data_IF_706203616736
#
_entry.id   IF_706203616736
#
_cell.length_a   1.000
_cell.length_b   1.000
_cell.length_c   1.000
_cell.angle_alpha   90.00
_cell.angle_beta   90.00
_cell.angle_gamma   90.00
#
_symmetry.space_group_name_H-M   'P 1'
#
loop_
_entity.id
_entity.type
_entity.pdbx_description
1 polymer ?
#
# COMPACT_ATOMS: atom_id res chain seq x y z
N UNK A 1 1.35 -31.50 8.02
CA UNK A 1 0.74 -32.72 9.14
C UNK A 1 2.55 -33.09 9.24
N UNK A 2 2.51 -33.17 10.64
CA UNK A 2 3.76 -33.90 11.27
C UNK A 2 3.55 -35.10 11.41
N UNK A 3 3.98 -36.07 10.52
CA UNK A 3 3.69 -38.09 10.72
C UNK A 3 4.28 -38.68 11.35
N UNK A 4 5.31 -38.23 12.19
CA UNK A 4 6.29 -38.83 13.01
C UNK A 4 6.98 -38.02 13.77
N UNK A 5 7.05 -38.01 15.41
CA UNK A 5 7.72 -37.69 16.35
C UNK A 5 8.34 -38.71 17.10
N UNK A 6 9.42 -38.61 16.73
CA UNK A 6 10.32 -40.21 17.59
C UNK A 6 11.37 -39.24 18.71
N UNK A 7 11.16 -39.21 19.66
CA UNK A 7 11.63 -38.75 21.40
C UNK A 7 12.61 -40.16 21.28
N UNK A 8 13.80 -39.74 21.73
CA UNK A 8 14.79 -40.77 21.95
C UNK A 8 15.59 -40.01 22.95
N UNK A 9 15.74 -40.57 24.42
CA UNK A 9 16.38 -39.87 25.32
C UNK A 9 18.02 -41.35 25.61
N UNK A 10 19.19 -40.25 25.72
CA UNK A 10 20.27 -41.20 25.66
C UNK A 10 21.04 -39.97 27.14
N UNK A 11 21.86 -40.77 27.64
CA UNK A 11 23.08 -40.18 28.43
C UNK A 11 24.62 -40.70 28.46
N UNK A 12 25.05 -39.31 27.72
CA UNK A 12 26.28 -39.32 27.77
C UNK A 12 27.13 -37.96 28.47
N UNK A 13 28.32 -38.93 29.33
CA UNK A 13 29.41 -38.34 30.04
C UNK A 13 28.35 -37.65 31.10
N UNK A 14 27.81 -38.32 32.21
CA UNK A 14 26.65 -38.43 33.28
C UNK A 14 25.60 -36.98 32.39
N UNK A 15 25.50 -36.79 31.61
CA UNK A 15 24.42 -35.72 30.96
C UNK A 15 23.21 -37.07 30.02
N UNK A 16 21.89 -36.17 30.71
CA UNK A 16 20.56 -36.49 29.14
C UNK A 16 20.57 -35.59 28.83
N UNK A 17 20.66 -36.33 27.54
CA UNK A 17 20.10 -35.64 26.00
C UNK A 17 18.67 -36.06 25.69
N UNK A 18 17.91 -35.04 25.25
CA UNK A 18 16.45 -35.64 24.75
C UNK A 18 16.57 -35.46 22.92
N UNK A 19 16.85 -36.05 22.43
CA UNK A 19 16.76 -35.84 20.72
C UNK A 19 14.95 -36.02 20.31
N UNK A 20 14.38 -34.46 19.70
CA UNK A 20 13.34 -34.90 19.23
C UNK A 20 13.55 -35.03 17.55
N UNK A 21 13.17 -36.30 16.96
CA UNK A 21 13.37 -35.83 15.43
C UNK A 21 11.85 -35.72 14.80
N UNK A 22 11.55 -34.65 14.58
CA UNK A 22 10.53 -34.19 13.78
C UNK A 22 10.29 -34.63 11.85
N UNK A 23 9.53 -35.65 11.72
CA UNK A 23 9.43 -35.93 10.27
C UNK A 23 8.79 -34.79 9.47
N UNK A 24 8.93 -34.22 8.44
CA UNK A 24 8.28 -33.93 7.96
C UNK A 24 7.70 -34.52 6.66
N UNK A 25 6.68 -35.04 6.18
CA UNK A 25 6.23 -35.62 5.27
C UNK A 25 6.37 -34.28 4.11
N UNK A 26 6.91 -34.66 3.55
CA UNK A 26 7.74 -33.68 2.07
C UNK A 26 6.76 -33.33 0.77
N UNK A 27 5.34 -32.78 1.26
CA UNK A 27 4.38 -32.64 -0.07
C UNK A 27 5.16 -32.66 -1.21
N UNK A 28 5.14 -33.25 -2.67
CA UNK A 28 5.57 -33.54 -3.24
C UNK A 28 5.82 -31.86 -4.26
N UNK A 29 6.97 -31.63 -4.83
CA UNK A 29 7.30 -30.66 -4.42
C UNK A 29 6.85 -29.51 -5.17
N UNK A 30 5.48 -28.86 -4.85
CA UNK A 30 5.02 -28.13 -5.55
C UNK A 30 5.23 -26.98 -6.76
N UNK A 31 6.44 -27.04 -6.46
CA UNK A 31 6.93 -25.97 -7.25
C UNK A 31 7.32 -26.94 -8.87
N UNK A 32 7.11 -27.95 -8.93
CA UNK A 32 7.27 -28.92 -10.16
C UNK A 32 6.05 -28.97 -10.82
N UNK A 33 5.17 -29.07 -10.41
CA UNK A 33 3.13 -29.58 -10.38
C UNK A 33 2.92 -27.47 -11.78
N UNK A 34 3.12 -28.83 -12.71
CA UNK A 34 2.33 -27.73 -13.76
C UNK A 34 0.83 -27.87 -13.44
N UNK A 35 0.55 -26.74 -12.75
CA UNK A 35 -0.86 -26.98 -12.27
C UNK A 35 -1.55 -26.58 -13.04
N UNK A 36 -2.87 -27.62 -13.17
CA UNK A 36 -4.09 -27.46 -13.99
C UNK A 36 -5.34 -27.10 -12.93
N UNK A 37 -5.85 -25.49 -12.81
CA UNK A 37 -6.56 -25.31 -11.88
C UNK A 37 -8.37 -25.12 -11.87
N UNK A 38 -9.20 -25.98 -11.47
CA UNK A 38 -10.28 -25.78 -11.07
C UNK A 38 -10.50 -24.38 -10.37
N UNK A 39 -12.12 -23.42 -11.32
CA UNK A 39 -12.30 -22.25 -10.10
C UNK A 39 -13.75 -22.60 -9.50
N UNK A 40 -13.89 -22.35 -8.39
CA UNK A 40 -14.97 -22.23 -7.72
C UNK A 40 -15.47 -21.17 -7.34
N UNK A 41 -16.66 -20.16 -8.02
CA UNK A 41 -17.15 -18.76 -7.38
C UNK A 41 -17.11 -19.17 -6.19
N UNK A 42 -16.74 -18.14 -5.22
CA UNK A 42 -16.64 -18.02 -3.49
C UNK A 42 -17.77 -16.67 -3.52
N UNK A 43 -17.75 -15.92 -4.26
CA UNK A 43 -18.35 -14.45 -4.34
C UNK A 43 -18.51 -14.42 -6.02
N UNK A 44 -19.30 -13.94 -6.51
CA UNK A 44 -19.83 -13.59 -7.64
C UNK A 44 -19.39 -11.81 -7.87
N UNK A 45 -18.34 -11.07 -8.78
CA UNK A 45 -17.81 -10.28 -8.99
C UNK A 45 -19.38 -9.70 -9.57
N UNK A 46 -18.84 -8.05 -9.41
CA UNK A 46 -20.29 -6.64 -9.98
C UNK A 46 -19.41 -6.55 -10.95
N UNK A 47 -19.92 -5.36 -11.17
CA UNK A 47 -19.28 -3.98 -12.08
C UNK A 47 -17.94 -3.62 -11.47
N UNK A 48 -18.31 -2.73 -10.07
CA UNK A 48 -17.57 -2.48 -9.23
C UNK A 48 -16.30 -3.29 -8.51
N UNK A 49 -16.55 -4.49 -7.95
CA UNK A 49 -16.21 -5.68 -7.10
C UNK A 49 -15.98 -7.07 -8.07
N UNK A 50 -14.57 -7.39 -8.00
CA UNK A 50 -14.34 -8.61 -8.58
C UNK A 50 -14.73 -9.96 -8.42
N UNK A 51 -15.04 -10.67 -7.44
CA UNK A 51 -15.48 -11.21 -6.74
C UNK A 51 -14.43 -11.76 -6.11
N UNK A 52 -14.97 -13.03 -5.15
CA UNK A 52 -13.92 -14.32 -4.95
C UNK A 52 -13.59 -15.66 -4.94
N UNK A 53 -13.14 -16.21 -5.75
CA UNK A 53 -12.65 -17.57 -6.38
C UNK A 53 -11.66 -18.53 -5.77
N UNK A 54 -11.99 -19.22 -5.54
CA UNK A 54 -11.06 -20.50 -4.96
C UNK A 54 -10.85 -21.44 -6.06
N UNK A 55 -8.93 -21.17 -6.34
CA UNK A 55 -8.22 -22.15 -7.14
C UNK A 55 -7.90 -23.74 -6.68
N UNK A 56 -8.00 -24.65 -7.30
CA UNK A 56 -8.17 -25.77 -6.46
C UNK A 56 -7.10 -26.31 -7.41
N UNK A 57 -5.80 -27.32 -7.29
CA UNK A 57 -5.07 -27.39 -8.27
C UNK A 57 -5.96 -29.29 -8.77
N UNK A 58 -6.24 -29.77 -9.68
CA UNK A 58 -6.47 -30.49 -10.14
C UNK A 58 -5.31 -31.89 -9.74
N UNK A 59 -3.93 -31.83 -9.58
CA UNK A 59 -2.84 -32.58 -9.70
C UNK A 59 -2.40 -32.89 -8.56
N UNK A 60 -2.16 -31.67 -7.76
CA UNK A 60 -1.70 -31.70 -6.47
C UNK A 60 -2.15 -31.05 -5.40
N UNK A 61 -3.38 -30.89 -5.58
CA UNK A 61 -5.01 -30.31 -4.30
C UNK A 61 -4.19 -28.83 -3.71
N UNK A 62 -3.20 -28.59 -4.17
CA UNK A 62 -2.94 -26.72 -4.06
C UNK A 62 -4.45 -25.85 -3.80
N UNK A 63 -4.65 -25.23 -3.19
CA UNK A 63 -5.85 -24.29 -3.31
C UNK A 63 -5.27 -22.84 -2.45
N UNK A 64 -5.37 -22.02 -3.65
CA UNK A 64 -5.64 -20.52 -3.61
C UNK A 64 -6.44 -19.90 -3.65
N UNK A 65 -6.83 -18.42 -2.93
CA UNK A 65 -8.21 -17.56 -2.80
C UNK A 65 -7.55 -16.35 -3.79
N UNK A 66 -7.99 -16.26 -4.84
CA UNK A 66 -8.16 -14.73 -5.83
C UNK A 66 -9.49 -13.83 -5.73
N UNK A 67 -9.22 -12.87 -5.72
CA UNK A 67 -10.05 -11.54 -6.23
C UNK A 67 -9.99 -11.41 -7.48
N UNK A 68 -10.56 -11.91 -8.84
CA UNK A 68 -10.30 -11.15 -10.23
C UNK A 68 -10.82 -9.78 -10.50
N UNK A 69 -10.58 -9.14 -11.30
CA UNK A 69 -10.54 -7.82 -11.51
C UNK A 69 -12.52 -7.84 -11.53
N UNK A 70 -13.15 -6.43 -11.02
CA UNK A 70 -14.32 -6.26 -11.54
C UNK A 70 -15.06 -6.27 -12.91
N UNK A 71 -15.87 -6.64 -12.72
CA UNK A 71 -16.49 -6.89 -14.50
C UNK A 71 -16.05 -5.78 -15.32
N UNK A 72 -16.28 -4.35 -15.16
CA UNK A 72 -16.45 -3.09 -15.32
C UNK A 72 -17.87 -3.01 -15.28
N UNK A 73 -18.26 -1.31 -15.80
CA UNK A 73 -19.63 -1.07 -16.25
C UNK A 73 -19.46 -1.30 -17.99
N UNK A 74 -20.07 -2.08 -18.43
CA UNK A 74 -20.68 -1.92 -20.09
C UNK A 74 -21.63 -0.63 -20.44
N UNK A 75 -21.37 -0.89 -21.43
CA UNK A 75 -22.60 0.30 -22.48
C UNK A 75 -22.54 -0.06 -23.70
N UNK A 76 -23.81 -1.20 -24.17
CA UNK A 76 -23.24 -1.70 -25.46
C UNK A 76 -24.08 -0.87 -26.95
N UNK A 77 -25.25 -0.57 -26.08
CA UNK A 77 -26.45 -0.30 -26.62
C UNK A 77 -26.43 1.78 -26.42
N UNK A 78 -25.25 2.36 -25.92
CA UNK A 78 -25.36 3.17 -25.72
C UNK A 78 -26.68 3.79 -25.68
N UNK A 79 -27.11 3.74 -24.23
CA UNK A 79 -28.12 4.24 -23.65
C UNK A 79 -28.05 4.87 -22.27
N UNK A 80 -26.89 5.16 -22.05
CA UNK A 80 -25.93 5.28 -20.82
C UNK A 80 -26.49 5.13 -19.59
N UNK A 81 -26.84 3.42 -19.71
CA UNK A 81 -27.40 2.70 -18.33
C UNK A 81 -26.37 1.89 -18.92
N UNK A 82 -25.93 1.00 -17.48
CA UNK A 82 -24.46 -0.13 -17.45
C UNK A 82 -25.69 -1.42 -17.71
N UNK A 83 -25.12 -2.16 -18.65
CA UNK A 83 -25.69 -3.34 -19.47
C UNK A 83 -25.81 -4.53 -18.42
N UNK A 84 -25.04 -4.15 -17.22
CA UNK A 84 -25.14 -5.27 -16.29
C UNK A 84 -25.82 -4.59 -14.97
N UNK A 85 -25.49 -3.79 -14.64
CA UNK A 85 -26.08 -3.21 -12.82
C UNK A 85 -27.14 -2.02 -13.15
N UNK A 86 -27.95 -1.70 -14.37
CA UNK A 86 -28.52 -0.66 -14.77
C UNK A 86 -28.07 0.64 -14.24
N UNK A 87 -26.80 0.82 -13.66
CA UNK A 87 -26.63 2.24 -13.16
C UNK A 87 -26.02 3.15 -14.08
N UNK A 88 -26.67 4.55 -13.81
CA UNK A 88 -26.87 5.75 -14.99
C UNK A 88 -25.17 5.94 -15.07
N UNK A 89 -24.53 5.61 -16.52
CA UNK A 89 -23.15 5.60 -17.22
C UNK A 89 -22.80 7.88 -17.45
N UNK A 90 -23.71 8.52 -16.73
CA UNK A 90 -23.66 9.69 -16.70
C UNK A 90 -21.71 10.26 -16.94
N UNK A 91 -21.40 10.47 -17.82
CA UNK A 91 -20.02 11.42 -17.54
C UNK A 91 -18.89 11.63 -16.12
N UNK A 92 -20.06 11.17 -15.27
CA UNK A 92 -19.40 11.13 -13.81
C UNK A 92 -19.50 9.85 -13.50
N UNK A 93 -18.26 8.95 -13.47
CA UNK A 93 -18.22 7.61 -13.14
C UNK A 93 -18.26 7.26 -11.91
N UNK A 94 -19.29 6.36 -11.63
CA UNK A 94 -20.02 6.22 -10.44
C UNK A 94 -19.05 5.73 -9.53
N UNK A 95 -18.52 6.36 -8.64
CA UNK A 95 -17.85 6.43 -7.37
C UNK A 95 -17.74 4.78 -6.86
N UNK A 96 -16.63 4.37 -6.86
CA UNK A 96 -17.06 2.87 -6.22
C UNK A 96 -17.25 2.54 -4.66
N UNK A 97 -17.95 1.90 -4.41
CA UNK A 97 -18.42 1.62 -3.08
C UNK A 97 -18.77 0.76 -3.00
N UNK A 98 -18.15 -0.38 -1.72
CA UNK A 98 -18.44 -1.46 -1.16
C UNK A 98 -18.03 -1.76 0.43
N UNK A 99 -17.87 -3.30 0.48
CA UNK A 99 -17.35 -3.29 1.88
C UNK A 99 -16.11 -3.90 1.62
N UNK A 100 -15.38 -3.24 1.96
CA UNK A 100 -13.66 -3.62 2.58
C UNK A 100 -13.70 -3.82 3.54
N UNK A 101 -12.11 -4.77 3.77
CA UNK A 101 -11.94 -5.65 4.70
C UNK A 101 -10.09 -5.19 4.77
N UNK A 102 -9.92 -5.74 5.97
CA UNK A 102 -8.13 -5.26 5.58
C UNK A 102 -7.53 -6.52 5.05
N UNK A 103 -6.60 -6.60 4.23
CA UNK A 103 -6.10 -7.40 3.49
C UNK A 103 -6.82 -7.94 2.06
N UNK A 104 -7.81 -7.16 1.94
CA UNK A 104 -8.38 -7.29 0.23
C UNK A 104 -7.38 -6.18 -0.86
N UNK A 105 -7.42 -6.84 -1.84
CA UNK A 105 -6.38 -6.31 -2.98
C UNK A 105 -7.28 -5.88 -3.91
N UNK A 106 -6.46 -4.75 -4.22
CA UNK A 106 -7.23 -4.01 -5.80
C UNK A 106 -6.21 -3.56 -6.67
N UNK A 107 -6.61 -3.53 -8.23
CA UNK A 107 -5.47 -3.60 -9.19
C UNK A 107 -6.13 -1.62 -9.45
N UNK A 108 -4.81 -1.56 -9.74
CA UNK A 108 -5.02 0.36 -10.11
C UNK A 108 -3.40 0.65 -11.47
N UNK A 109 -4.55 1.09 -12.16
CA UNK A 109 -3.29 1.71 -13.07
C UNK A 109 -2.76 3.69 -12.53
N UNK A 110 -1.52 3.09 -12.83
CA UNK A 110 -0.96 4.63 -12.99
C UNK A 110 -0.20 4.53 -13.94
N UNK A 111 -0.56 5.74 -14.63
CA UNK A 111 -0.01 6.00 -16.15
C UNK A 111 0.06 4.62 -17.18
N UNK A 112 1.01 4.52 -17.05
CA UNK A 112 1.28 3.20 -17.80
C UNK A 112 1.06 1.61 -17.61
N UNK A 113 1.64 1.58 -16.14
CA UNK A 113 2.09 0.10 -14.95
C UNK A 113 0.88 0.52 -14.08
N UNK A 114 0.27 -0.98 -14.04
CA UNK A 114 -0.49 -1.85 -13.24
C UNK A 114 -0.11 -1.97 -11.84
N UNK A 115 -0.58 -1.53 -10.73
CA UNK A 115 0.21 -1.77 -9.51
C UNK A 115 -1.22 -2.76 -8.09
N UNK A 116 -0.71 -3.23 -7.22
CA UNK A 116 -1.86 -3.24 -6.78
C UNK A 116 -1.73 -3.27 -5.24
N UNK A 117 -2.66 -2.56 -4.13
CA UNK A 117 -3.07 -2.01 -3.36
C UNK A 117 -3.92 -2.83 -2.23
N UNK A 118 -3.59 -2.97 -1.30
CA UNK A 118 -3.94 -3.71 0.08
C UNK A 118 -4.66 -3.04 0.88
N UNK A 119 -6.25 -2.96 1.12
CA UNK A 119 -6.56 -2.49 2.10
C UNK A 119 -5.98 -3.12 3.76
N UNK A 120 -5.55 -1.69 3.75
CA UNK A 120 -4.74 -1.60 5.41
C UNK A 120 -5.63 -1.07 6.52
N UNK A 121 -6.34 0.01 6.39
CA UNK A 121 -7.52 0.50 7.47
C UNK A 121 -8.94 0.16 6.21
N UNK A 122 -10.07 -0.59 7.14
CA UNK A 122 -11.18 -0.75 6.82
C UNK A 122 -12.23 0.60 7.51
N UNK A 123 -11.72 0.94 8.46
CA UNK A 123 -12.43 2.28 8.98
C UNK A 123 -11.79 3.18 9.22
N UNK A 124 -10.63 3.55 8.09
CA UNK A 124 -10.01 4.96 7.99
C UNK A 124 -11.16 5.74 7.81
N UNK A 125 -10.76 6.95 8.82
CA UNK A 125 -11.31 8.29 8.81
C UNK A 125 -10.31 9.51 8.30
N UNK A 126 -10.71 10.05 7.36
CA UNK A 126 -9.93 11.30 6.81
C UNK A 126 -9.56 12.17 7.85
N UNK A 127 -8.63 13.29 7.70
CA UNK A 127 -8.73 14.13 8.77
C UNK A 127 -9.78 15.29 8.33
N UNK A 128 -11.12 14.96 7.66
CA UNK A 128 -12.28 15.74 7.50
C UNK A 128 -13.30 15.30 8.41
N UNK A 129 -14.23 16.43 8.28
CA UNK A 129 -15.46 16.15 8.82
C UNK A 129 -16.73 15.66 8.60
N UNK A 130 -16.41 14.64 7.62
CA UNK A 130 -17.26 14.21 6.99
C UNK A 130 -17.21 12.71 7.71
N UNK A 131 -18.46 12.45 8.39
CA UNK A 131 -18.44 11.16 9.17
C UNK A 131 -18.33 9.95 8.29
N UNK A 132 -18.23 9.83 7.16
CA UNK A 132 -18.43 9.06 5.99
C UNK A 132 -16.86 7.89 6.82
N UNK A 133 -17.19 6.79 6.48
CA UNK A 133 -16.23 5.67 6.28
C UNK A 133 -15.23 5.21 5.36
N UNK A 134 -13.91 5.13 5.49
CA UNK A 134 -13.23 4.40 4.21
C UNK A 134 -12.95 3.36 4.48
N UNK A 135 -12.01 2.81 3.78
CA UNK A 135 -11.55 1.71 3.40
C UNK A 135 -10.22 2.51 2.64
N UNK A 136 -8.88 2.28 3.40
CA UNK A 136 -7.13 2.74 2.81
C UNK A 136 -6.69 1.69 2.25
N UNK A 137 -6.77 2.17 1.40
CA UNK A 137 -5.61 1.30 0.18
C UNK A 137 -4.19 1.91 0.16
N UNK A 138 -3.37 1.25 0.11
CA UNK A 138 -1.87 0.91 0.39
C UNK A 138 -1.53 0.52 -1.05
N UNK A 139 -0.59 1.14 -1.76
CA UNK A 139 0.45 0.52 -2.90
C UNK A 139 1.36 -0.68 -2.44
N UNK A 140 0.82 -1.55 -3.38
CA UNK A 140 2.24 -3.08 -2.40
C UNK A 140 3.34 -3.20 -2.80
N UNK A 141 3.95 -2.37 -3.98
CA UNK A 141 5.31 -2.12 -4.08
C UNK A 141 5.50 -0.47 -4.21
N UNK A 142 6.99 -0.46 -3.99
CA UNK A 142 7.26 0.90 -3.85
C UNK A 142 7.82 1.20 -5.50
N UNK A 143 6.72 2.23 -5.76
CA UNK A 143 7.38 2.72 -6.82
C UNK A 143 8.73 3.66 -6.99
N UNK A 144 9.33 3.00 -7.84
CA UNK A 144 10.86 3.89 -7.84
C UNK A 144 10.56 4.68 -8.72
N UNK A 145 11.32 6.01 -7.80
CA UNK A 145 11.90 7.44 -8.26
C UNK A 145 12.20 7.80 -9.80
N UNK A 146 12.41 6.43 -10.61
CA UNK A 146 12.88 7.02 -11.88
C UNK A 146 11.94 6.51 -12.52
N UNK A 147 10.86 6.10 -12.65
CA UNK A 147 9.47 5.55 -13.30
C UNK A 147 9.34 6.30 -14.63
N UNK A 148 9.22 7.93 -14.18
CA UNK A 148 9.09 8.32 -15.56
C UNK A 148 10.37 8.53 -16.70
N UNK A 149 11.45 7.76 -16.76
CA UNK A 149 12.95 7.96 -17.39
C UNK A 149 12.45 7.34 -18.77
N UNK A 150 11.08 7.42 -19.38
CA UNK A 150 10.87 6.35 -20.38
C UNK A 150 11.29 7.64 -21.73
N UNK A 151 12.05 8.61 -21.52
CA UNK A 151 12.12 9.75 -22.03
C UNK A 151 13.72 10.12 -21.91
N UNK A 152 14.91 10.47 -22.66
CA UNK A 152 16.19 10.32 -22.85
C UNK A 152 16.54 11.66 -21.90
N UNK A 153 15.42 12.14 -21.19
CA UNK A 153 15.72 13.01 -19.72
C UNK A 153 15.16 12.56 -18.52
N UNK A 154 15.78 11.49 -18.13
CA UNK A 154 15.68 11.22 -17.36
C UNK A 154 15.27 11.98 -15.66
N UNK A 155 14.37 12.04 -15.39
CA UNK A 155 13.71 12.91 -14.52
C UNK A 155 13.18 12.05 -13.13
N UNK A 156 14.39 11.62 -12.19
CA UNK A 156 14.10 11.51 -10.70
C UNK A 156 13.28 12.03 -10.05
N UNK A 157 12.04 11.66 -9.87
CA UNK A 157 10.98 12.24 -8.27
C UNK A 157 11.58 12.07 -7.29
N UNK A 158 11.51 13.63 -6.60
CA UNK A 158 11.48 13.45 -5.92
C UNK A 158 10.68 14.53 -5.13
N UNK A 159 11.01 14.71 -3.43
CA UNK A 159 9.92 15.47 -2.87
C UNK A 159 9.70 17.13 -3.16
N UNK A 160 10.67 17.48 -3.42
CA UNK A 160 10.61 18.47 -4.43
C UNK A 160 11.57 19.81 -3.63
N UNK A 161 11.24 20.76 -3.89
CA UNK A 161 12.30 22.25 -2.88
C UNK A 161 12.36 21.99 -1.39
N UNK A 162 11.13 21.77 -1.25
CA UNK A 162 10.60 22.03 0.65
C UNK A 162 9.83 20.85 0.92
N UNK A 163 10.01 20.79 1.78
CA UNK A 163 8.94 19.36 3.10
C UNK A 163 7.79 20.05 2.93
N UNK A 164 7.24 21.00 2.46
CA UNK A 164 5.88 21.43 2.49
C UNK A 164 5.06 20.25 0.97
N UNK A 165 4.54 19.67 1.53
CA UNK A 165 3.72 18.50 1.07
C UNK A 165 2.57 19.19 -0.17
N UNK A 166 2.00 20.05 0.18
CA UNK A 166 0.89 20.71 -0.36
C UNK A 166 1.25 21.19 -2.11
N UNK A 167 2.86 21.79 -1.98
CA UNK A 167 3.28 21.81 -3.26
C UNK A 167 4.60 21.08 -3.65
N UNK A 168 4.43 19.75 -3.12
CA UNK A 168 5.16 18.84 -3.45
C UNK A 168 5.59 18.40 -5.08
N UNK A 169 6.36 17.82 -5.55
CA UNK A 169 6.51 17.01 -7.11
C UNK A 169 6.03 15.83 -7.05
N UNK A 170 5.98 15.25 -6.01
CA UNK A 170 5.28 13.75 -5.84
C UNK A 170 3.67 13.92 -5.43
N UNK A 171 3.70 14.98 -4.93
CA UNK A 171 1.99 15.45 -4.74
C UNK A 171 1.32 15.18 -6.07
N UNK A 172 1.78 16.61 -6.83
CA UNK A 172 1.37 16.59 -8.05
C UNK A 172 1.79 15.78 -9.14
N UNK A 173 2.86 15.21 -9.33
CA UNK A 173 2.71 13.32 -9.96
C UNK A 173 1.77 12.63 -9.57
N UNK A 174 1.60 12.37 -8.42
CA UNK A 174 0.31 11.47 -8.45
C UNK A 174 -1.22 11.95 -8.28
N UNK A 175 -1.35 13.92 -8.55
CA UNK A 175 -2.56 14.32 -9.04
C UNK A 175 -2.76 13.95 -10.30
N UNK A 176 -1.24 14.49 -11.14
CA UNK A 176 -1.36 14.24 -12.16
C UNK A 176 -2.12 12.74 -13.27
N UNK A 177 -1.21 11.63 -12.66
CA UNK A 177 -1.50 10.28 -12.78
C UNK A 177 -2.75 10.08 -12.68
N UNK A 178 -3.93 10.27 -11.46
CA UNK A 178 -5.28 10.01 -10.81
C UNK A 178 -5.94 10.64 -12.07
N UNK A 179 -6.16 12.14 -12.60
CA UNK A 179 -6.69 13.34 -13.01
C UNK A 179 -6.76 12.91 -14.91
N UNK A 180 -5.96 12.52 -15.09
CA UNK A 180 -5.95 11.94 -16.78
C UNK A 180 -6.68 10.71 -17.27
N UNK A 181 -7.01 11.32 -18.71
CA UNK A 181 -7.87 9.60 -19.14
C UNK A 181 -7.25 8.61 -18.85
N UNK A 182 -5.62 8.53 -18.76
CA UNK A 182 -5.06 7.50 -18.73
C UNK A 182 -4.70 6.58 -17.26
N UNK A 183 -5.22 7.36 -16.42
CA UNK A 183 -5.44 7.08 -15.20
C UNK A 183 -6.87 6.34 -14.77
N UNK A 184 -7.76 6.71 -15.46
CA UNK A 184 -9.00 6.32 -15.21
C UNK A 184 -9.87 4.74 -15.66
N UNK A 185 -8.80 4.20 -16.49
CA UNK A 185 -9.05 3.13 -17.83
C UNK A 185 -8.52 1.85 -16.63
N UNK A 186 -9.13 1.47 -15.91
CA UNK A 186 -9.30 -0.10 -15.59
C UNK A 186 -10.32 -0.58 -14.54
N UNK A 187 -11.33 -0.09 -14.92
CA UNK A 187 -12.33 -1.31 -14.52
C UNK A 187 -13.01 -0.97 -13.06
N UNK A 188 -12.60 -0.08 -12.53
CA UNK A 188 -13.13 0.48 -11.07
C UNK A 188 -13.40 1.51 -11.14
N UNK A 189 -14.26 1.78 -10.64
CA UNK A 189 -14.95 3.35 -10.17
C UNK A 189 -14.14 4.56 -9.84
N UNK A 190 -14.55 5.80 -10.44
CA UNK A 190 -13.65 6.86 -10.11
C UNK A 190 -12.93 7.08 -9.16
N UNK A 191 -12.04 7.51 -8.17
CA UNK A 191 -11.73 7.40 -7.11
C UNK A 191 -12.06 8.80 -6.96
N UNK A 192 -12.77 8.73 -5.69
CA UNK A 192 -13.42 9.96 -4.91
C UNK A 192 -12.13 10.91 -4.29
N UNK A 193 -12.29 12.03 -4.65
CA UNK A 193 -10.83 12.91 -3.78
C UNK A 193 -11.45 13.23 -2.04
N UNK A 194 -10.09 12.63 -1.16
CA UNK A 194 -10.76 12.63 -0.18
C UNK A 194 -9.80 13.81 1.03
N UNK A 195 -10.13 14.50 1.77
CA UNK A 195 -9.54 15.56 3.06
C UNK A 195 -8.39 14.84 3.28
N UNK A 196 -7.05 14.94 2.88
CA UNK A 196 -5.73 14.80 3.71
C UNK A 196 -5.12 16.04 3.75
N UNK A 197 -5.14 15.62 5.52
CA UNK A 197 -4.24 16.59 6.05
C UNK A 197 -2.91 16.55 6.69
N UNK A 198 -1.73 17.54 6.50
CA UNK A 198 -0.60 17.76 7.21
C UNK A 198 -0.83 18.57 8.80
N UNK A 199 -1.07 17.94 9.62
CA UNK A 199 -1.49 19.04 11.08
C UNK A 199 -0.09 18.41 11.94
N UNK A 200 0.89 17.75 11.42
CA UNK A 200 2.15 17.92 12.47
C UNK A 200 3.52 17.43 11.94
N UNK A 201 4.18 17.46 12.46
CA UNK A 201 5.71 17.97 12.09
C UNK A 201 6.65 16.65 13.06
N UNK A 202 7.29 16.22 13.11
CA UNK A 202 8.31 15.27 13.78
C UNK A 202 9.72 15.96 14.28
N UNK A 203 10.51 15.67 14.76
CA UNK A 203 11.69 15.23 15.17
C UNK A 203 12.79 14.48 15.49
N UNK A 204 13.60 13.89 15.40
CA UNK A 204 14.27 12.48 15.51
C UNK A 204 13.62 11.62 14.76
N UNK A 205 13.70 10.20 14.74
CA UNK A 205 13.78 8.97 13.91
C UNK A 205 13.33 7.67 15.16
N UNK A 206 12.73 6.72 14.09
CA UNK A 206 12.76 5.63 14.98
C UNK A 206 13.80 4.10 15.07
N UNK A 207 14.30 3.81 16.04
CA UNK A 207 15.54 2.52 15.81
C UNK A 207 14.76 1.87 15.05
N UNK A 208 15.42 1.13 14.30
CA UNK A 208 15.84 -0.15 13.58
C UNK A 208 14.65 -1.05 14.23
N UNK A 209 14.30 -1.55 13.69
CA UNK A 209 13.81 -2.86 14.30
C UNK A 209 14.26 -4.09 14.38
N UNK A 210 14.62 -4.58 15.28
CA UNK A 210 15.01 -5.82 15.75
C UNK A 210 13.83 -7.00 15.83
N UNK A 211 14.31 -8.15 15.48
CA UNK A 211 13.49 -9.02 15.89
C UNK A 211 13.15 -9.22 17.06
N UNK A 212 11.81 -9.18 17.78
CA UNK A 212 11.33 -9.40 19.22
C UNK A 212 11.32 -8.24 20.21
N UNK A 213 11.63 -6.80 19.90
CA UNK A 213 11.85 -5.91 20.54
C UNK A 213 10.34 -4.80 19.48
N UNK A 214 10.21 -3.85 20.45
CA UNK A 214 8.86 -2.81 20.03
C UNK A 214 10.25 -1.41 19.94
N UNK A 215 10.23 -1.12 18.38
CA UNK A 215 11.36 -0.33 18.43
C UNK A 215 11.11 0.91 19.13
N UNK A 216 12.37 1.58 19.86
CA UNK A 216 11.97 2.63 20.76
C UNK A 216 11.82 4.16 19.54
N UNK A 217 10.32 4.85 19.83
CA UNK A 217 10.28 5.75 18.98
C UNK A 217 10.95 6.81 19.51
N UNK A 218 12.01 7.76 19.22
CA UNK A 218 12.56 9.03 19.74
C UNK A 218 12.12 10.10 19.01
N UNK A 219 10.80 9.79 18.35
CA UNK A 219 9.97 11.00 17.67
C UNK A 219 9.20 11.88 18.67
N UNK A 220 9.78 13.42 18.30
CA UNK A 220 9.00 14.11 19.04
C UNK A 220 8.12 14.65 18.31
N UNK A 221 6.62 15.15 18.65
CA UNK A 221 5.66 15.38 17.89
C UNK A 221 5.24 16.77 17.87
N UNK A 222 4.86 17.82 17.14
CA UNK A 222 4.79 18.98 17.02
C UNK A 222 3.49 19.07 16.32
N UNK A 223 2.90 20.01 16.82
CA UNK A 223 1.30 19.94 16.25
C UNK A 223 1.48 21.36 15.51
N UNK A 224 1.24 21.59 14.28
CA UNK A 224 1.13 22.41 13.14
C UNK A 224 -0.63 22.44 13.21
N UNK A 225 -0.42 24.06 12.76
CA UNK A 225 -2.14 24.43 11.86
C UNK A 225 -2.30 23.78 10.52
N UNK A 226 -3.24 22.81 10.75
CA UNK A 226 -3.81 22.34 9.51
C UNK A 226 -4.16 22.21 8.17
N UNK A 227 -2.70 22.09 7.31
CA UNK A 227 -2.80 22.14 6.04
C UNK A 227 -3.77 21.08 5.43
N UNK A 228 -5.01 21.19 4.89
CA UNK A 228 -6.00 20.61 4.01
C UNK A 228 -5.85 20.42 2.89
N UNK A 229 -5.99 19.38 2.26
CA UNK A 229 -5.88 19.25 0.42
C UNK A 229 -7.05 18.07 -0.12
N UNK A 230 -7.84 18.46 -1.29
CA UNK A 230 -8.30 17.28 -1.66
C UNK A 230 -7.65 16.44 -2.72
N UNK A 231 -7.21 15.23 -2.22
CA UNK A 231 -6.94 14.49 -3.08
C UNK A 231 -7.09 13.00 -3.59
N UNK A 232 -7.35 12.71 -4.33
CA UNK A 232 -7.30 11.06 -4.50
C UNK A 232 -6.56 9.99 -4.55
N UNK A 233 -5.28 10.27 -4.41
CA UNK A 233 -3.83 9.26 -4.25
C UNK A 233 -3.24 10.48 -2.98
N UNK A 234 -2.38 9.93 -2.15
CA UNK A 234 -2.13 10.80 -1.36
C UNK A 234 -0.80 9.57 -0.65
N UNK A 235 0.36 10.28 0.30
CA UNK A 235 1.31 9.25 0.74
C UNK A 235 1.03 9.57 2.25
N UNK A 236 1.09 8.31 3.37
CA UNK A 236 0.69 8.11 4.47
C UNK A 236 1.66 9.52 5.28
N UNK A 237 0.99 9.84 6.44
CA UNK A 237 2.12 10.36 7.48
C UNK A 237 2.56 9.37 8.27
N UNK A 238 3.51 10.26 9.41
CA UNK A 238 4.45 9.44 9.83
C UNK A 238 3.57 8.52 11.11
N UNK A 239 2.21 9.03 11.81
CA UNK A 239 1.52 8.43 12.83
C UNK A 239 0.75 7.36 11.91
N UNK A 240 0.65 7.74 10.39
CA UNK A 240 -0.40 6.20 9.72
C UNK A 240 0.77 5.01 9.25
N UNK A 241 1.89 5.50 9.04
CA UNK A 241 3.13 4.88 8.82
C UNK A 241 3.20 4.32 9.86
N UNK A 242 3.19 4.49 11.25
CA UNK A 242 3.22 3.69 12.45
C UNK A 242 2.18 3.13 12.58
N UNK A 243 0.96 3.42 12.67
CA UNK A 243 0.00 2.61 13.06
C UNK A 243 -0.39 1.15 12.07
N UNK A 244 0.20 1.32 10.85
CA UNK A 244 0.25 0.34 9.71
C UNK A 244 1.62 -0.44 9.72
N UNK A 245 2.44 -0.37 10.53
CA UNK A 245 3.57 -0.70 10.39
C UNK A 245 3.82 -2.43 10.09
N UNK A 246 2.88 -3.25 10.96
CA UNK A 246 2.84 -4.83 10.81
C UNK A 246 2.48 -4.66 9.12
N UNK A 247 1.20 -4.29 8.86
CA UNK A 247 1.20 -4.41 7.26
C UNK A 247 2.14 -4.11 6.16
N UNK A 248 2.79 -3.28 6.84
CA UNK A 248 3.75 -2.29 5.77
C UNK A 248 5.45 -3.22 5.29
N UNK A 249 5.64 -4.42 6.24
CA UNK A 249 6.96 -5.24 6.11
C UNK A 249 7.00 -5.99 5.44
N UNK A 250 5.64 -6.78 5.55
CA UNK A 250 5.92 -8.31 4.23
C UNK A 250 6.07 -7.79 2.56
N UNK A 251 6.66 -6.43 2.39
CA UNK A 251 6.36 -5.50 1.00
C UNK A 251 8.07 -5.68 0.89
N UNK A 252 9.14 -6.55 0.92
CA UNK A 252 10.58 -6.00 0.43
C UNK A 252 10.35 -5.93 -1.33
N UNK A 253 10.72 -4.76 -1.74
CA UNK A 253 10.83 -4.22 -2.84
C UNK A 253 12.44 -4.81 -3.37
N UNK A 254 12.82 -5.32 -4.32
CA UNK A 254 13.62 -5.93 -5.19
C UNK A 254 14.74 -4.52 -4.91
N UNK A 255 16.18 -4.74 -4.37
CA UNK A 255 17.07 -3.78 -4.40
C UNK A 255 17.27 -2.91 -5.45
N UNK A 256 16.66 -1.59 -5.33
CA UNK A 256 17.25 -0.77 -6.73
C UNK A 256 17.45 0.43 -5.86
N UNK A 257 18.61 1.11 -6.25
CA UNK A 257 19.25 2.69 -6.41
C UNK A 257 17.89 3.53 -5.90
N UNK A 258 17.01 3.20 -6.68
CA UNK A 258 15.90 4.37 -6.44
C UNK A 258 14.81 3.44 -5.86
N UNK A 259 14.69 2.84 -5.27
CA UNK A 259 13.74 2.61 -4.09
C UNK A 259 13.93 2.05 -2.76
N UNK A 260 15.34 2.69 -2.13
CA UNK A 260 15.81 2.38 -1.13
C UNK A 260 14.69 2.65 0.29
N UNK A 261 13.70 3.32 -0.24
CA UNK A 261 12.40 3.19 0.83
C UNK A 261 11.37 4.43 0.04
N UNK A 262 10.50 4.83 0.55
CA UNK A 262 9.48 5.58 0.17
C UNK A 262 9.08 6.80 1.12
N UNK A 263 8.87 8.10 0.59
CA UNK A 263 8.19 9.23 0.86
C UNK A 263 7.02 9.40 1.65
N UNK A 264 6.84 9.51 3.14
CA UNK A 264 5.93 10.39 3.73
C UNK A 264 5.30 11.22 3.37
N UNK A 265 4.03 11.74 3.78
CA UNK A 265 3.63 13.28 3.76
C UNK A 265 3.74 14.54 5.00
N UNK A 266 4.51 13.61 5.99
CA UNK A 266 5.02 14.68 7.10
C UNK A 266 6.67 15.54 6.64
N UNK A 267 6.16 16.31 7.19
CA UNK A 267 7.60 17.40 7.46
C UNK A 267 8.29 17.07 8.58
N UNK A 268 9.48 17.46 8.41
CA UNK A 268 10.56 17.37 10.00
C UNK A 268 10.33 18.89 9.88
N UNK A 269 9.87 18.28 11.56
CA UNK A 269 10.00 19.90 12.10
C UNK A 269 11.34 20.89 12.21
N UNK A 270 11.14 21.99 11.68
CA UNK A 270 12.47 23.06 11.96
C UNK A 270 11.53 24.77 12.32
N UNK A 271 12.14 25.01 13.34
CA UNK A 271 12.05 26.37 13.93
C UNK A 271 12.86 27.74 13.32
N UNK A 272 11.51 28.53 12.90
CA UNK A 272 11.93 29.49 12.27
C UNK A 272 12.53 31.05 13.67
N UNK A 273 12.86 31.70 12.88
CA UNK A 273 13.80 33.06 13.68
C UNK A 273 12.95 33.46 14.45
N UNK A 274 11.68 33.29 14.52
CA UNK A 274 10.31 34.04 15.23
C UNK A 274 9.53 32.67 16.33
N UNK A 275 10.75 31.68 16.51
CA UNK A 275 9.81 30.49 17.31
C UNK A 275 8.57 29.93 16.70
N UNK A 276 8.39 30.05 15.49
CA UNK A 276 7.35 29.28 14.53
C UNK A 276 7.78 27.71 13.49
N UNK A 277 7.21 26.79 13.45
CA UNK A 277 7.28 26.07 12.34
C UNK A 277 7.83 26.86 11.29
N UNK A 278 8.59 26.10 10.05
CA UNK A 278 8.56 26.93 8.96
C UNK A 278 9.17 25.46 8.23
N UNK A 279 8.76 25.30 6.89
CA UNK A 279 9.32 24.44 5.82
C UNK A 279 10.37 24.36 5.55
N UNK A 280 10.98 23.20 5.71
CA UNK A 280 12.47 23.08 5.27
C UNK A 280 12.55 21.98 4.55
N UNK A 281 14.41 21.25 4.30
CA UNK A 281 14.38 21.09 3.59
C UNK A 281 14.76 19.29 3.67
N UNK A 282 14.34 18.83 4.71
CA UNK A 282 13.68 17.27 5.08
C UNK A 282 12.47 16.90 5.23
N UNK A 283 12.32 15.53 4.57
CA UNK A 283 10.72 15.04 5.15
C UNK A 283 10.93 13.62 5.58
N UNK A 284 9.74 13.15 6.30
CA UNK A 284 10.04 11.98 6.70
C UNK A 284 10.21 10.49 5.15
N UNK A 285 10.67 9.60 5.61
CA UNK A 285 10.44 8.46 4.64
C UNK A 285 11.04 7.32 5.42
N UNK A 286 10.07 6.16 4.82
CA UNK A 286 11.08 4.92 5.63
C UNK A 286 11.57 4.07 4.51
N UNK A 287 12.62 3.44 5.06
CA UNK A 287 13.86 2.99 4.82
C UNK A 287 13.49 1.77 5.08
N UNK A 288 13.03 1.18 3.62
CA UNK A 288 13.15 -0.37 3.68
C UNK A 288 14.17 -1.83 4.19
N UNK A 289 15.59 -1.12 4.10
CA UNK A 289 16.63 -1.40 5.00
C UNK A 289 16.45 -2.32 6.33
N UNK A 290 15.82 -1.36 6.99
CA UNK A 290 15.91 -1.48 8.33
C UNK A 290 14.33 -1.00 8.96
N UNK A 291 13.48 -0.88 8.28
CA UNK A 291 12.10 -0.16 8.59
C UNK A 291 12.17 1.01 9.40
N UNK A 292 13.17 1.91 9.70
CA UNK A 292 13.41 2.99 10.16
C UNK A 292 12.58 4.04 9.99
N UNK A 293 12.09 5.40 10.46
CA UNK A 293 11.43 6.26 9.59
C UNK A 293 11.90 7.10 10.12
N UNK A 294 12.31 7.78 9.36
CA UNK A 294 13.43 9.23 9.78
C UNK A 294 13.31 10.27 8.74
N UNK A 295 14.26 11.51 9.22
CA UNK A 295 14.33 12.41 8.26
C UNK A 295 15.08 12.12 6.57
N UNK A 296 15.01 12.79 5.79
CA UNK A 296 15.65 12.56 4.41
C UNK A 296 15.76 14.06 3.75
N UNK A 297 16.47 14.26 2.66
CA UNK A 297 16.62 15.77 2.48
C UNK A 297 15.92 15.45 1.06
N UNK A 298 14.55 16.60 0.99
CA UNK A 298 13.50 16.61 0.04
C UNK A 298 14.24 16.24 -1.53
N UNK A 299 15.60 16.12 -2.08
CA UNK A 299 16.01 16.25 -3.18
C UNK A 299 16.57 15.00 -3.00
N UNK A 300 16.50 13.87 -2.47
CA UNK A 300 16.81 12.80 -2.54
C UNK A 300 16.52 11.86 -3.14
N UNK A 301 16.92 11.13 -4.68
CA UNK A 301 16.02 10.56 -5.31
C UNK A 301 16.08 9.11 -5.02
N UNK A 302 16.92 8.88 -3.86
CA UNK A 302 16.61 7.20 -3.63
C UNK A 302 15.62 6.71 -3.11
N UNK A 303 14.34 7.91 -2.59
CA UNK A 303 13.36 7.63 -2.55
C UNK A 303 12.39 7.68 -3.19
N UNK A 304 11.35 6.14 -3.31
CA UNK A 304 10.31 5.91 -4.21
C UNK A 304 8.72 6.57 -3.30
N UNK A 305 7.75 6.05 -4.22
CA UNK A 305 6.11 6.51 -3.75
C UNK A 305 5.46 5.11 -3.57
N UNK A 306 4.72 5.34 -2.59
CA UNK A 306 4.05 4.08 -1.97
C UNK A 306 2.81 4.64 -1.49
N UNK A 307 2.04 5.17 -2.83
CA UNK A 307 0.75 5.84 -3.21
C UNK A 307 -0.54 4.93 -2.03
N UNK A 308 -1.50 5.92 -1.23
CA UNK A 308 -2.69 5.44 -0.91
C UNK A 308 -3.76 6.07 -1.55
N UNK A 309 -4.72 5.23 -1.47
CA UNK A 309 -6.20 5.76 -2.01
C UNK A 309 -6.77 5.19 -1.42
N UNK A 310 -8.36 6.14 -1.05
CA UNK A 310 -9.95 5.76 -0.05
C UNK A 310 -10.97 5.13 -0.58
N UNK A 311 -11.83 4.36 -0.58
CA UNK A 311 -13.02 4.01 -1.06
C UNK A 311 -13.82 4.42 -0.17
N UNK A 312 -15.08 4.04 -0.06
CA UNK A 312 -15.78 5.06 0.81
C UNK A 312 -16.76 3.27 1.33
N UNK A 313 -16.72 3.17 2.68
CA UNK A 313 -17.39 2.06 3.18
C UNK A 313 -19.23 2.20 2.87
N UNK A 314 -19.68 1.30 2.47
CA UNK A 314 -21.30 1.21 2.35
C UNK A 314 -21.78 0.48 3.62
#
# INVERSE_FOLDING_TARGET
NISNTKIEEYEENGRRYVTCRIGFERQPDQEACTHRWETRILEAGTCLWGGKEELTCRLCGLRKVRSPAALGHLDADRDRLCDRCRDPLNGDEPIETGRWAVGDVQTRRLGKDTYQFRCVDDDYSSAGTDHQKYALFLCETVIRSDMDSTDSQKKIITFGKNNNYKDSEIRKWLRDRCTGEAGLQMGAGALMPVNVGVCTAFLGQTSPGTEGEAAETELVKYTLLPQMMSDRMFLLSVEEALKYREELWDTVSEESPYSRGYWLRTPVYQEGENGGFIYGTEAYAVDLRDGTIGPAEVSDGSFGLRPAYCLPQS
#
